data_IF_987417402584
#
_entry.id   IF_987417402584
#
_cell.length_a   1.000
_cell.length_b   1.000
_cell.length_c   1.000
_cell.angle_alpha   90.00
_cell.angle_beta   90.00
_cell.angle_gamma   90.00
#
_symmetry.space_group_name_H-M   'P 1'
#
loop_
_entity.id
_entity.type
_entity.pdbx_description
1 polymer ?
#
# COMPACT_ATOMS: atom_id res chain seq x y z
N UNK A 1 2.82 18.28 -30.28
CA UNK A 1 3.43 16.63 -30.34
C UNK A 1 4.07 16.45 -28.84
N UNK A 2 3.51 15.35 -28.52
CA UNK A 2 4.18 14.84 -27.19
C UNK A 2 5.15 13.44 -27.11
N UNK A 3 6.10 14.32 -26.28
CA UNK A 3 7.74 13.16 -26.47
C UNK A 3 7.52 12.26 -25.89
N UNK A 4 7.01 10.79 -26.51
CA UNK A 4 7.24 9.56 -25.29
C UNK A 4 8.52 9.82 -25.26
N UNK A 5 8.54 9.39 -23.38
CA UNK A 5 9.64 9.07 -22.36
C UNK A 5 10.28 7.64 -22.75
N UNK A 6 9.92 7.08 -23.73
CA UNK A 6 10.31 5.65 -23.67
C UNK A 6 11.80 5.23 -24.36
N UNK A 7 13.31 6.69 -24.32
CA UNK A 7 14.02 6.02 -24.67
C UNK A 7 15.06 6.96 -23.75
N UNK A 8 14.86 6.98 -22.43
CA UNK A 8 15.62 7.40 -21.39
C UNK A 8 17.17 6.69 -21.15
N UNK A 9 18.03 6.20 -21.52
CA UNK A 9 19.10 5.69 -20.89
C UNK A 9 19.02 5.38 -19.06
N UNK A 10 19.02 4.33 -18.40
CA UNK A 10 18.75 4.25 -16.99
C UNK A 10 16.70 3.48 -17.10
N UNK A 11 16.02 4.01 -17.57
CA UNK A 11 14.67 3.61 -17.11
C UNK A 11 14.30 2.25 -17.27
N UNK A 12 14.95 1.16 -18.47
CA UNK A 12 15.15 -0.17 -17.98
C UNK A 12 15.86 -0.99 -17.40
N UNK A 13 17.30 -0.33 -16.89
CA UNK A 13 17.74 -0.62 -15.93
C UNK A 13 17.02 -0.96 -14.55
N UNK A 14 16.17 0.42 -14.19
CA UNK A 14 15.47 0.44 -13.16
C UNK A 14 14.71 0.27 -12.91
N UNK A 15 13.59 -0.36 -13.85
CA UNK A 15 12.34 -1.39 -14.09
C UNK A 15 12.64 -2.84 -13.80
N UNK A 16 14.00 -3.06 -14.87
CA UNK A 16 14.52 -4.88 -14.51
C UNK A 16 14.75 -4.28 -13.00
N UNK A 17 15.59 -4.16 -12.58
CA UNK A 17 15.96 -3.99 -10.84
C UNK A 17 14.80 -4.47 -10.25
N UNK A 18 14.04 -3.26 -10.45
CA UNK A 18 12.31 -3.50 -9.72
C UNK A 18 11.81 -5.01 -9.71
N UNK A 19 11.24 -4.95 -10.86
CA UNK A 19 10.69 -6.29 -11.42
C UNK A 19 11.50 -7.83 -10.19
N UNK A 20 12.73 -7.68 -10.09
CA UNK A 20 13.46 -8.40 -9.60
C UNK A 20 13.02 -8.35 -7.80
N UNK A 21 12.98 -7.21 -7.53
CA UNK A 21 13.19 -6.84 -6.10
C UNK A 21 11.50 -7.12 -5.68
N UNK A 22 10.73 -6.96 -6.60
CA UNK A 22 9.09 -7.10 -6.27
C UNK A 22 9.11 -9.09 -6.11
N UNK A 23 9.99 -9.74 -6.80
CA UNK A 23 9.77 -11.40 -6.52
C UNK A 23 10.50 -11.73 -5.61
N UNK A 24 11.68 -11.19 -5.23
CA UNK A 24 12.29 -10.84 -3.78
C UNK A 24 11.72 -10.99 -2.64
N UNK A 25 10.76 -9.69 -2.80
CA UNK A 25 10.01 -9.20 -1.64
C UNK A 25 9.04 -9.86 -1.52
N UNK A 26 7.96 -10.28 -2.40
CA UNK A 26 7.05 -11.89 -2.83
C UNK A 26 7.28 -13.10 -2.03
N UNK A 27 8.65 -13.65 -2.01
CA UNK A 27 9.23 -14.13 -1.37
C UNK A 27 9.19 -14.29 0.27
N UNK A 28 9.58 -13.20 0.30
CA UNK A 28 10.47 -12.71 1.81
C UNK A 28 8.19 -12.70 2.38
N UNK A 29 7.64 -11.95 2.09
CA UNK A 29 6.33 -11.95 2.27
C UNK A 29 5.51 -13.37 2.23
N UNK A 30 5.91 -14.07 1.64
CA UNK A 30 5.03 -15.85 1.82
C UNK A 30 5.22 -16.04 2.87
N UNK A 31 6.97 -16.05 2.89
CA UNK A 31 7.77 -16.62 4.23
C UNK A 31 7.04 -15.98 5.42
N UNK A 32 7.01 -14.99 5.53
CA UNK A 32 6.73 -14.18 6.52
C UNK A 32 4.94 -14.47 7.28
N UNK A 33 4.17 -14.26 6.53
CA UNK A 33 2.74 -14.36 6.78
C UNK A 33 2.37 -15.72 6.24
N UNK A 34 3.34 -16.83 5.97
CA UNK A 34 2.87 -17.94 6.00
C UNK A 34 1.49 -18.69 5.13
N UNK A 35 0.90 -18.07 4.08
CA UNK A 35 -0.16 -18.11 3.13
C UNK A 35 0.07 -17.71 2.20
N UNK A 36 -0.42 -18.08 0.70
CA UNK A 36 -0.55 -17.85 -0.48
C UNK A 36 -0.80 -16.19 -0.71
N UNK A 37 0.52 -15.76 -1.20
CA UNK A 37 0.54 -14.23 -1.97
C UNK A 37 0.78 -14.34 -3.35
N UNK A 38 0.48 -13.45 -3.86
CA UNK A 38 0.71 -13.30 -5.70
C UNK A 38 0.77 -11.66 -5.69
N UNK A 39 1.90 -11.37 -6.57
CA UNK A 39 2.14 -10.30 -7.13
C UNK A 39 1.41 -10.21 -8.58
N UNK A 40 0.33 -8.39 -8.35
CA UNK A 40 -0.81 -8.30 -9.24
C UNK A 40 -0.10 -7.19 -10.03
N UNK A 41 0.53 -7.28 -11.24
CA UNK A 41 0.74 -6.76 -12.52
C UNK A 41 -0.59 -5.87 -12.76
N UNK A 42 0.10 -4.53 -12.90
CA UNK A 42 -0.71 -3.41 -13.15
C UNK A 42 -1.45 -3.80 -14.72
N UNK A 43 -0.24 -4.04 -15.46
CA UNK A 43 -0.89 -4.24 -17.09
C UNK A 43 -1.85 -5.46 -16.94
N UNK A 44 -2.05 -5.91 -16.03
CA UNK A 44 -3.42 -7.31 -15.92
C UNK A 44 -2.75 -8.82 -15.79
N UNK A 45 -3.56 -9.46 -15.22
CA UNK A 45 -3.22 -10.84 -15.22
C UNK A 45 -2.73 -11.36 -16.28
N UNK A 46 -3.40 -11.72 -17.37
CA UNK A 46 -3.04 -12.08 -18.96
C UNK A 46 -1.91 -11.64 -19.37
N UNK A 47 -1.43 -10.08 -19.13
CA UNK A 47 -0.14 -9.31 -19.82
C UNK A 47 0.99 -9.84 -19.79
N UNK A 48 1.36 -10.33 -20.91
CA UNK A 48 3.04 -10.23 -21.15
C UNK A 48 4.58 -9.52 -20.59
N UNK A 49 5.43 -10.32 -20.95
CA UNK A 49 6.68 -9.44 -19.96
C UNK A 49 6.94 -8.09 -20.41
N UNK A 50 6.80 -8.43 -21.82
CA UNK A 50 7.17 -7.03 -23.03
C UNK A 50 6.26 -5.96 -22.21
N UNK A 51 4.53 -6.48 -22.50
CA UNK A 51 3.65 -5.67 -21.94
C UNK A 51 3.76 -5.45 -20.23
N UNK A 52 4.11 -6.09 -19.49
CA UNK A 52 4.40 -5.54 -17.95
C UNK A 52 5.70 -4.63 -17.81
N UNK A 53 6.84 -4.67 -18.87
CA UNK A 53 7.64 -3.69 -18.40
C UNK A 53 7.82 -2.34 -19.20
N UNK A 54 6.92 -2.54 -20.60
CA UNK A 54 6.14 -1.36 -20.98
C UNK A 54 5.35 -0.41 -20.01
N UNK A 55 4.58 -1.27 -19.35
CA UNK A 55 3.73 -0.41 -18.27
C UNK A 55 4.20 -0.09 -17.26
N UNK A 56 5.31 -0.54 -16.80
CA UNK A 56 6.11 -0.27 -15.61
C UNK A 56 7.25 0.93 -15.78
N UNK A 57 7.45 0.82 -16.84
CA UNK A 57 8.51 2.27 -17.91
C UNK A 57 7.61 3.33 -17.59
N UNK A 58 6.26 3.03 -18.62
CA UNK A 58 5.56 3.81 -18.42
C UNK A 58 4.89 4.85 -16.99
N UNK A 59 4.54 4.30 -15.96
CA UNK A 59 4.79 4.53 -14.77
C UNK A 59 5.87 5.34 -14.21
N UNK A 60 6.88 4.24 -14.38
CA UNK A 60 8.22 5.52 -14.24
C UNK A 60 8.67 6.39 -14.65
N UNK A 61 8.09 7.00 -16.08
CA UNK A 61 8.14 7.75 -17.01
C UNK A 61 7.60 9.21 -16.34
N UNK A 62 6.49 8.54 -16.59
CA UNK A 62 5.07 9.53 -16.33
C UNK A 62 4.73 10.20 -14.53
N UNK A 63 4.82 9.41 -14.05
CA UNK A 63 4.72 9.50 -12.58
C UNK A 63 6.22 9.61 -11.63
N UNK A 64 6.88 9.11 -11.96
CA UNK A 64 8.42 8.86 -11.34
C UNK A 64 8.03 7.86 -10.19
N UNK A 65 6.97 7.12 -10.39
CA UNK A 65 7.08 6.15 -8.96
C UNK A 65 7.43 4.41 -9.34
N UNK A 66 7.79 3.55 -8.62
CA UNK A 66 7.96 2.21 -8.51
C UNK A 66 6.90 1.91 -7.92
N UNK A 67 6.22 0.62 -8.16
CA UNK A 67 4.98 0.29 -7.72
C UNK A 67 4.81 -1.33 -7.44
N UNK A 68 4.60 -1.71 -6.49
CA UNK A 68 4.05 -3.06 -6.37
C UNK A 68 2.67 -3.68 -5.38
N UNK A 69 2.07 -4.43 -5.56
CA UNK A 69 0.46 -4.64 -5.36
C UNK A 69 0.46 -6.12 -4.94
N UNK A 70 0.62 -6.76 -3.54
CA UNK A 70 0.74 -8.29 -3.30
C UNK A 70 -0.64 -8.51 -3.29
N UNK A 71 -0.98 -9.68 -3.06
CA UNK A 71 -2.51 -10.31 -2.84
C UNK A 71 -2.84 -11.44 -2.20
N UNK A 72 -3.16 -11.24 -0.75
CA UNK A 72 -3.38 -12.54 0.22
C UNK A 72 -4.64 -12.85 -0.71
N UNK A 73 -4.57 -14.19 -0.89
CA UNK A 73 -6.02 -15.32 -1.85
C UNK A 73 -6.60 -15.55 -0.59
N UNK A 74 -6.49 -15.47 0.62
CA UNK A 74 -7.79 -16.31 1.76
C UNK A 74 -8.27 -15.08 2.21
N UNK A 75 -7.28 -13.86 2.75
CA UNK A 75 -7.89 -12.90 3.35
C UNK A 75 -8.81 -11.61 2.37
N UNK A 76 -8.31 -12.00 1.21
CA UNK A 76 -8.59 -10.90 0.09
C UNK A 76 -8.23 -9.38 0.40
N UNK A 77 -7.41 -9.90 0.73
CA UNK A 77 -6.74 -8.25 1.34
C UNK A 77 -5.72 -8.32 0.66
N UNK A 78 -4.79 -6.98 0.12
CA UNK A 78 -3.77 -6.62 -0.70
C UNK A 78 -3.22 -5.44 0.31
N UNK A 79 -1.41 -5.68 -0.47
CA UNK A 79 -0.67 -4.43 0.10
C UNK A 79 -0.02 -4.27 -1.07
N UNK A 80 0.03 -2.82 -1.12
CA UNK A 80 0.40 -2.06 -2.15
C UNK A 80 2.00 -1.52 -1.83
N UNK A 81 2.54 -1.27 -2.13
CA UNK A 81 3.81 -0.48 -2.31
C UNK A 81 3.67 0.63 -3.33
N UNK A 82 4.19 1.95 -2.94
CA UNK A 82 4.96 2.78 -4.01
C UNK A 82 5.65 3.88 -3.46
N UNK A 83 6.89 3.64 -3.88
CA UNK A 83 8.09 4.80 -3.94
C UNK A 83 7.84 5.24 -4.74
N UNK A 84 7.79 6.85 -4.37
CA UNK A 84 8.08 8.05 -5.45
C UNK A 84 8.76 8.29 -5.42
N UNK A 85 9.90 8.74 -6.49
CA UNK A 85 11.51 8.66 -6.59
C UNK A 85 11.60 10.41 -6.60
N UNK A 86 10.63 10.89 -6.99
CA UNK A 86 10.32 12.60 -7.39
C UNK A 86 10.62 13.30 -5.72
N UNK A 87 9.50 12.82 -4.59
CA UNK A 87 9.35 12.90 -3.56
C UNK A 87 10.23 12.12 -2.58
N UNK A 88 10.95 11.41 -3.16
CA UNK A 88 11.06 10.21 -2.21
C UNK A 88 11.27 9.57 -0.91
N UNK A 89 9.72 9.45 -1.29
CA UNK A 89 8.69 8.66 -0.50
C UNK A 89 8.64 7.38 -0.69
N UNK A 90 8.55 6.72 0.18
CA UNK A 90 7.94 5.13 0.15
C UNK A 90 6.98 5.15 0.83
N UNK A 91 5.63 4.71 0.12
CA UNK A 91 4.09 4.17 0.97
C UNK A 91 4.03 3.36 1.04
N UNK A 92 3.58 2.24 1.86
CA UNK A 92 2.86 0.90 2.01
C UNK A 92 1.34 1.12 2.63
N UNK A 93 0.08 0.11 1.98
CA UNK A 93 -1.03 0.42 2.13
C UNK A 93 -1.23 -1.12 2.20
N UNK A 94 -1.79 -1.44 3.18
CA UNK A 94 -2.84 -2.85 3.89
C UNK A 94 -4.25 -2.33 3.71
N UNK A 95 -4.81 -2.76 3.34
CA UNK A 95 -6.14 -3.06 3.07
C UNK A 95 -7.00 -4.21 4.27
N UNK A 96 -7.73 -3.83 4.08
CA UNK A 96 -8.70 -4.80 5.31
C UNK A 96 -10.45 -4.59 5.33
N UNK A 97 -11.03 -5.31 5.71
CA UNK A 97 -12.41 -5.19 5.71
C UNK A 97 -12.78 -5.22 7.27
N UNK A 98 -14.13 -4.34 7.09
CA UNK A 98 -14.63 -4.43 8.71
C UNK A 98 -15.47 -5.29 8.72
N UNK A 99 -15.96 -5.51 9.84
CA UNK A 99 -17.28 -6.95 9.95
C UNK A 99 -18.52 -6.27 9.41
N UNK A 100 -18.75 -7.61 8.67
CA UNK A 100 -20.05 -7.07 7.18
C UNK A 100 -21.09 -6.65 8.41
N UNK A 101 -21.41 -7.49 9.70
CA UNK A 101 -22.63 -7.62 10.64
C UNK A 101 -22.70 -5.54 11.10
N UNK A 102 -21.60 -4.84 10.89
CA UNK A 102 -21.62 -3.63 11.30
C UNK A 102 -22.05 -1.98 10.83
N UNK A 103 -22.88 -1.51 10.97
CA UNK A 103 -23.16 -0.02 10.39
C UNK A 103 -22.27 0.63 10.57
N UNK A 104 -22.23 2.21 9.93
CA UNK A 104 -21.07 2.82 9.91
C UNK A 104 -20.34 3.15 11.16
N UNK A 105 -21.54 3.69 12.27
CA UNK A 105 -21.04 4.03 13.30
C UNK A 105 -20.53 2.83 14.08
N UNK A 106 -20.49 1.69 14.17
CA UNK A 106 -20.44 0.47 14.87
C UNK A 106 -19.13 -0.19 14.09
N UNK A 107 -19.07 0.22 13.05
CA UNK A 107 -17.45 0.05 11.87
C UNK A 107 -16.55 0.70 12.53
N UNK A 108 -16.80 2.29 12.60
CA UNK A 108 -16.13 3.00 12.97
C UNK A 108 -15.13 2.60 14.45
N UNK A 109 -16.62 2.28 15.38
CA UNK A 109 -15.72 1.90 16.53
C UNK A 109 -15.49 0.70 16.77
N UNK A 110 -15.25 0.02 15.97
CA UNK A 110 -14.35 -1.04 15.72
C UNK A 110 -12.61 -1.03 15.36
N UNK A 111 -13.16 -0.25 14.18
CA UNK A 111 -12.11 0.26 13.93
C UNK A 111 -10.91 0.91 14.57
N UNK A 112 -11.77 1.67 15.56
CA UNK A 112 -10.68 2.61 16.73
C UNK A 112 -10.23 1.46 17.66
N UNK A 113 -11.12 0.53 18.17
CA UNK A 113 -11.04 -0.40 19.43
C UNK A 113 -9.87 -1.34 18.66
N UNK A 114 -9.96 -1.58 17.41
CA UNK A 114 -8.74 -2.77 16.61
C UNK A 114 -7.35 -2.09 16.86
N UNK A 115 -8.00 -0.40 16.21
CA UNK A 115 -6.25 0.24 15.89
C UNK A 115 -5.63 0.83 17.01
N UNK A 116 -6.22 1.13 18.11
CA UNK A 116 -6.16 2.02 19.71
C UNK A 116 -4.73 1.15 19.96
N UNK A 117 -4.07 0.07 19.93
CA UNK A 117 -2.59 0.16 20.07
C UNK A 117 -1.24 0.18 19.09
N UNK A 118 -1.82 0.79 17.96
CA UNK A 118 -1.30 1.64 17.14
C UNK A 118 -0.97 2.90 17.29
N UNK A 119 -1.81 3.43 18.24
CA UNK A 119 -1.36 4.80 18.42
C UNK A 119 -0.20 6.03 18.50
N UNK A 120 0.39 5.37 18.90
CA UNK A 120 2.17 5.89 19.11
C UNK A 120 2.78 5.57 17.42
N UNK A 121 2.01 4.55 16.85
CA UNK A 121 2.65 4.59 15.13
C UNK A 121 2.10 6.13 14.34
N UNK A 122 2.99 6.16 13.48
CA UNK A 122 2.98 6.85 12.32
C UNK A 122 2.59 6.60 11.05
N UNK A 123 1.24 6.50 11.16
CA UNK A 123 0.29 5.87 9.90
C UNK A 123 -0.51 6.32 9.75
N UNK A 124 -1.55 6.16 8.49
CA UNK A 124 -2.81 6.82 8.35
C UNK A 124 -4.05 5.90 8.12
N UNK A 125 -4.95 6.51 8.40
CA UNK A 125 -6.06 5.47 7.89
C UNK A 125 -7.24 6.03 7.28
N UNK A 126 -7.36 5.38 5.94
CA UNK A 126 -8.30 5.58 5.48
C UNK A 126 -9.51 4.76 5.06
N UNK A 127 -10.88 5.41 5.37
CA UNK A 127 -12.23 4.28 5.24
C UNK A 127 -12.88 4.55 3.82
N UNK A 128 -13.17 3.66 3.25
CA UNK A 128 -13.79 2.93 1.86
C UNK A 128 -15.27 3.23 1.97
N UNK A 129 -16.19 4.93 2.03
CA UNK A 129 -17.52 4.65 2.26
C UNK A 129 -18.39 4.26 0.64
N UNK A 130 -19.67 3.72 1.03
CA UNK A 130 -20.24 3.32 -0.01
C UNK A 130 -21.01 5.32 -0.90
N UNK A 131 -20.63 5.28 -2.59
CA UNK A 131 -20.85 6.96 -2.63
C UNK A 131 -19.89 7.57 -2.19
N UNK A 132 -18.93 7.74 -1.61
CA UNK A 132 -17.54 8.39 -1.22
C UNK A 132 -17.05 8.44 -2.64
N UNK A 133 -16.05 9.78 -3.49
CA UNK A 133 -15.11 9.15 -4.06
C UNK A 133 -14.10 9.79 -3.68
N UNK A 134 -12.61 9.57 -3.33
CA UNK A 134 -11.88 10.49 -3.08
C UNK A 134 -11.84 10.83 -1.73
N UNK A 135 -12.70 9.75 -0.88
CA UNK A 135 -11.75 10.41 0.72
C UNK A 135 -10.31 9.99 0.98
N UNK A 136 -9.52 11.48 1.66
CA UNK A 136 -8.40 11.79 1.98
C UNK A 136 -8.11 10.55 2.94
N UNK A 137 -6.54 9.68 3.13
CA UNK A 137 -6.05 9.20 4.40
C UNK A 137 -6.21 10.80 5.74
N UNK A 138 -6.76 9.96 6.66
CA UNK A 138 -6.24 10.61 7.62
C UNK A 138 -5.19 9.80 8.62
N UNK A 139 -4.50 11.49 9.71
CA UNK A 139 -3.23 10.60 10.48
C UNK A 139 -4.21 9.80 11.50
N UNK A 140 -3.70 8.72 11.99
CA UNK A 140 -4.20 7.56 12.54
C UNK A 140 -4.75 8.26 14.32
N UNK A 141 -3.66 8.68 14.28
CA UNK A 141 -3.73 9.29 16.26
C UNK A 141 -5.41 10.57 16.04
N UNK A 142 -5.03 11.06 15.47
CA UNK A 142 -6.56 12.13 15.41
C UNK A 142 -8.04 11.16 14.34
N UNK A 143 -7.74 10.12 13.98
CA UNK A 143 -8.91 9.45 13.97
C UNK A 143 -9.53 8.64 15.38
N UNK A 144 -8.20 8.33 16.14
CA UNK A 144 -8.61 7.64 17.65
C UNK A 144 -8.99 8.66 18.42
N UNK A 145 -8.63 10.14 18.03
CA UNK A 145 -9.04 10.84 19.30
C UNK A 145 -10.58 11.54 18.69
N UNK A 146 -10.88 10.87 17.66
CA UNK A 146 -12.29 11.65 17.53
C UNK A 146 -12.84 10.51 16.48
N UNK A 147 -13.35 9.41 16.54
CA UNK A 147 -13.86 8.41 15.72
C UNK A 147 -14.83 8.84 14.95
N UNK A 148 -15.65 9.18 16.00
CA UNK A 148 -17.18 9.43 15.81
C UNK A 148 -17.09 10.31 14.49
N UNK A 149 -16.57 11.39 13.88
CA UNK A 149 -16.35 12.10 12.70
C UNK A 149 -16.35 11.31 11.75
N UNK A 150 -15.43 10.71 11.60
CA UNK A 150 -15.66 9.07 10.51
C UNK A 150 -17.01 8.62 10.22
N UNK A 151 -17.46 8.56 10.84
CA UNK A 151 -18.95 7.90 10.17
C UNK A 151 -20.29 9.06 10.45
N UNK A 152 -19.98 10.14 10.23
CA UNK A 152 -20.94 11.42 9.94
C UNK A 152 -20.92 11.26 8.41
N UNK A 153 -22.63 11.38 8.36
CA UNK A 153 -23.04 11.26 7.17
C UNK A 153 -22.90 9.98 6.40
N UNK A 154 -22.71 9.01 7.39
CA UNK A 154 -22.41 7.56 6.95
C UNK A 154 -23.86 6.76 7.46
N UNK A 155 -24.38 5.95 6.70
CA UNK A 155 -25.28 4.89 7.35
C UNK A 155 -24.72 3.44 7.27
N UNK A 156 -24.21 3.06 5.74
CA UNK A 156 -23.76 1.63 5.60
C UNK A 156 -22.49 1.48 5.97
N UNK A 157 -22.34 -0.14 6.09
CA UNK A 157 -20.67 -0.41 6.29
C UNK A 157 -19.84 0.10 5.13
N UNK A 158 -18.94 0.26 5.84
CA UNK A 158 -17.93 0.76 4.51
C UNK A 158 -17.31 -0.49 3.69
N UNK A 159 -17.03 -0.09 2.61
CA UNK A 159 -16.58 -1.26 1.58
C UNK A 159 -14.80 -1.63 2.19
N UNK A 160 -14.01 -0.56 2.77
CA UNK A 160 -12.91 -0.94 3.26
C UNK A 160 -12.03 -0.24 3.88
N UNK A 161 -11.37 -0.28 4.55
CA UNK A 161 -9.96 0.51 5.14
C UNK A 161 -9.18 -0.14 4.87
N UNK A 162 -8.29 1.29 4.67
CA UNK A 162 -6.62 1.08 4.54
C UNK A 162 -6.27 1.43 5.29
N UNK A 163 -4.86 1.06 5.96
CA UNK A 163 -3.74 1.05 6.72
C UNK A 163 -2.65 1.91 6.34
N UNK A 164 -1.79 3.04 6.08
CA UNK A 164 -0.74 3.03 5.17
C UNK A 164 -0.12 3.75 5.90
N UNK A 165 1.29 2.99 6.18
CA UNK A 165 3.09 3.64 6.32
C UNK A 165 3.65 4.43 5.34
N UNK A 166 3.54 5.47 5.72
CA UNK A 166 4.72 6.48 4.87
C UNK A 166 5.56 6.83 5.48
N UNK A 167 6.98 6.71 4.89
CA UNK A 167 8.33 7.43 4.94
C UNK A 167 8.84 8.34 3.78
N UNK A 168 9.90 9.33 4.44
CA UNK A 168 10.13 10.39 3.95
C UNK A 168 11.72 10.27 4.38
N UNK A 169 12.55 9.23 3.44
CA UNK A 169 14.14 9.08 4.01
C UNK A 169 14.59 9.47 3.04
N UNK A 170 15.23 10.88 2.33
CA UNK A 170 15.68 10.93 1.22
C UNK A 170 17.02 10.57 1.02
N UNK A 171 17.72 9.82 2.13
CA UNK A 171 19.15 9.65 2.17
C UNK A 171 19.04 8.11 2.15
N UNK A 172 17.92 7.32 1.88
CA UNK A 172 17.95 6.11 1.84
C UNK A 172 18.00 5.45 0.11
N UNK A 173 17.31 7.07 -0.88
CA UNK A 173 17.25 6.71 -2.32
C UNK A 173 18.95 6.73 -3.06
N UNK A 174 19.79 7.06 -1.75
CA UNK A 174 20.75 7.55 -2.13
C UNK A 174 21.54 6.20 -2.84
N UNK A 175 21.35 4.76 -2.77
CA UNK A 175 22.07 3.47 -2.55
C UNK A 175 20.89 2.43 -3.09
N UNK A 176 20.74 1.99 -4.02
CA UNK A 176 19.69 0.21 -4.43
C UNK A 176 19.58 -0.30 -2.74
N UNK A 177 20.89 -0.41 -2.40
CA UNK A 177 20.74 -1.22 -1.25
C UNK A 177 19.64 -0.29 -0.04
N UNK A 178 20.24 0.49 0.19
CA UNK A 178 19.66 1.66 1.68
C UNK A 178 18.16 1.72 1.00
N UNK A 179 17.45 1.64 -0.22
CA UNK A 179 16.56 2.12 -0.54
C UNK A 179 15.01 0.67 -0.38
N UNK A 180 15.68 -0.79 -1.10
CA UNK A 180 15.45 -1.93 -0.72
C UNK A 180 15.17 -2.11 0.88
N UNK A 181 16.05 -1.66 1.77
CA UNK A 181 15.95 -1.77 3.08
C UNK A 181 14.89 -0.93 3.43
N UNK A 182 14.63 0.55 2.96
CA UNK A 182 13.86 1.10 3.55
C UNK A 182 12.23 0.65 3.06
N UNK A 183 12.30 0.13 1.85
CA UNK A 183 10.74 -0.53 1.24
C UNK A 183 10.64 -1.73 2.64
N UNK A 184 11.81 -2.60 2.56
CA UNK A 184 11.41 -3.90 3.21
C UNK A 184 11.15 -3.70 4.56
N UNK A 185 11.40 -2.94 5.43
CA UNK A 185 11.60 -2.36 6.85
C UNK A 185 10.04 -1.39 7.15
N UNK A 186 10.01 -0.65 6.02
CA UNK A 186 8.05 0.11 6.35
C UNK A 186 7.22 -0.79 5.80
N UNK A 187 7.49 -2.11 5.05
CA UNK A 187 6.56 -2.89 4.95
C UNK A 187 6.77 -3.89 5.73
N UNK A 188 7.09 -4.36 6.30
CA UNK A 188 7.08 -5.91 7.52
C UNK A 188 6.91 -5.07 8.99
N UNK A 189 7.02 -3.82 9.11
CA UNK A 189 6.94 -3.08 10.58
C UNK A 189 5.32 -2.69 10.23
N UNK A 190 4.20 -2.76 9.19
CA UNK A 190 3.29 -2.42 8.75
C UNK A 190 2.34 -3.60 8.87
N UNK A 191 3.38 -4.87 8.74
CA UNK A 191 2.64 -6.40 8.38
C UNK A 191 2.83 -6.98 9.82
N UNK A 192 3.91 -6.36 10.72
CA UNK A 192 3.93 -7.17 12.52
C UNK A 192 2.75 -6.20 13.31
N UNK A 193 2.61 -4.87 12.64
CA UNK A 193 1.65 -4.11 13.63
C UNK A 193 0.54 -4.82 13.48
N UNK A 194 0.00 -5.22 11.76
CA UNK A 194 -1.35 -5.34 11.67
C UNK A 194 -1.80 -6.40 12.31
N UNK A 195 -0.60 -7.26 11.93
CA UNK A 195 -0.50 -9.08 12.74
C UNK A 195 -1.19 -8.90 14.30
N UNK A 196 -0.40 -7.78 15.02
CA UNK A 196 -0.48 -7.60 16.43
C UNK A 196 -1.74 -7.10 16.72
N UNK A 197 -2.43 -6.50 16.00
CA UNK A 197 -3.92 -6.00 15.88
C UNK A 197 -4.41 -6.70 15.54
N UNK A 198 -4.41 -8.24 14.79
CA UNK A 198 -5.07 -9.03 14.21
C UNK A 198 -6.33 -8.89 12.98
N UNK A 199 -5.75 -7.71 12.41
CA UNK A 199 -6.16 -7.32 10.94
C UNK A 199 -5.75 -8.39 9.83
N UNK A 200 -4.53 -9.14 9.98
CA UNK A 200 -4.22 -9.61 9.10
C UNK A 200 -3.81 -11.23 9.96
#
# INVERSE_FOLDING_TARGET
MGSHPSNIKGFTEIVKDWEQERRDLLNKLSSAIEAPIHLKHKAGSKAGQVERMKCDKEQLGSKHTLSATYRMSESKQSLRIVADLKSKIVQVELDFSTPKSKKARASVAWLADTLQDLKDCDYFLKINWRNVRNEEPRELLDFLEYPEGAAEGHSDTPIKAHLYAIQNNPKKFSSRKAFIQLVEDTTFKLLDDAKRVGII
#
